data_IF_413417758791
#
_entry.id   IF_413417758791
#
_cell.length_a   1.000
_cell.length_b   1.000
_cell.length_c   1.000
_cell.angle_alpha   90.00
_cell.angle_beta   90.00
_cell.angle_gamma   90.00
#
_symmetry.space_group_name_H-M   'P 1'
#
loop_
_entity.id
_entity.type
_entity.pdbx_description
1 polymer ?
#
# COMPACT_ATOMS: atom_id res chain seq x y z
N UNK A 1 11.92 32.91 22.79
CA UNK A 1 12.18 32.13 24.16
C UNK A 1 10.99 31.48 25.05
N UNK A 2 10.72 32.47 25.88
CA UNK A 2 9.68 32.18 26.72
C UNK A 2 8.24 31.56 26.14
N UNK A 3 8.12 31.64 24.80
CA UNK A 3 6.74 31.12 24.15
C UNK A 3 7.10 29.76 24.03
N UNK A 4 8.16 29.64 23.37
CA UNK A 4 8.89 27.89 23.41
C UNK A 4 9.09 27.49 24.71
N UNK A 5 9.36 27.91 25.47
CA UNK A 5 9.61 27.16 27.03
C UNK A 5 8.02 27.14 27.24
N UNK A 6 6.97 27.76 27.00
CA UNK A 6 5.28 27.95 27.72
C UNK A 6 4.54 26.34 26.90
N UNK A 7 4.84 26.61 25.38
CA UNK A 7 4.40 25.84 24.53
C UNK A 7 4.73 24.23 24.70
N UNK A 8 6.40 24.15 24.84
CA UNK A 8 6.81 22.37 25.49
C UNK A 8 5.95 22.30 27.15
N UNK A 9 5.97 23.25 27.79
CA UNK A 9 4.91 22.60 29.04
C UNK A 9 3.63 21.81 29.05
N UNK A 10 3.37 22.93 27.83
CA UNK A 10 1.69 22.90 27.75
C UNK A 10 1.13 21.23 27.07
N UNK A 11 2.26 21.25 26.14
CA UNK A 11 2.52 19.57 25.27
C UNK A 11 2.86 18.54 26.14
N UNK A 12 4.01 18.97 27.12
CA UNK A 12 3.87 17.76 28.25
C UNK A 12 2.59 17.30 29.01
N UNK A 13 2.13 18.72 29.40
CA UNK A 13 1.08 18.24 30.21
C UNK A 13 -0.42 17.40 29.43
N UNK A 14 -0.45 17.56 28.21
CA UNK A 14 -1.56 17.18 27.22
C UNK A 14 -0.82 15.55 26.83
N UNK A 15 0.38 15.56 26.64
CA UNK A 15 0.43 13.61 26.91
C UNK A 15 0.48 13.24 28.02
N UNK A 16 0.49 13.94 28.71
CA UNK A 16 0.25 13.51 30.46
C UNK A 16 -0.96 12.90 30.52
N UNK A 17 -1.97 14.03 30.00
CA UNK A 17 -3.40 13.62 30.46
C UNK A 17 -4.26 12.78 29.16
N UNK A 18 -3.54 12.56 28.35
CA UNK A 18 -4.04 11.48 27.43
C UNK A 18 -3.70 10.28 27.74
N UNK A 19 -2.26 10.37 28.19
CA UNK A 19 -1.91 8.93 28.98
C UNK A 19 -2.61 8.70 29.96
N UNK A 20 -3.17 9.25 30.85
CA UNK A 20 -3.90 8.87 31.94
C UNK A 20 -5.30 8.71 31.79
N UNK A 21 -5.99 9.08 30.66
CA UNK A 21 -6.99 8.87 29.97
C UNK A 21 -7.18 7.52 29.28
N UNK A 22 -6.12 7.15 29.18
CA UNK A 22 -5.98 5.63 28.19
C UNK A 22 -5.43 4.37 29.22
N UNK A 23 -5.03 4.74 30.22
CA UNK A 23 -4.59 4.07 31.39
C UNK A 23 -6.21 4.00 32.67
N UNK A 24 -6.30 4.73 32.60
CA UNK A 24 -8.23 4.94 32.72
C UNK A 24 -8.72 4.13 32.63
N UNK A 25 -9.10 4.16 31.06
CA UNK A 25 -10.45 3.48 30.34
C UNK A 25 -10.09 3.64 29.05
N UNK A 26 -9.83 2.06 28.77
CA UNK A 26 -8.82 2.24 27.32
C UNK A 26 -10.11 1.91 26.64
N UNK A 27 -11.23 1.34 26.68
CA UNK A 27 -12.52 1.12 25.64
C UNK A 27 -12.95 2.34 25.33
N UNK A 28 -13.35 3.87 26.26
CA UNK A 28 -13.35 4.75 26.06
C UNK A 28 -12.21 5.39 25.28
N UNK A 29 -11.27 5.42 25.35
CA UNK A 29 -10.13 5.93 24.49
C UNK A 29 -10.05 5.56 23.06
N UNK A 30 -10.08 4.44 22.68
CA UNK A 30 -10.49 3.73 21.52
C UNK A 30 -11.53 4.12 21.07
N UNK A 31 -12.67 4.19 21.63
CA UNK A 31 -14.22 4.76 20.95
C UNK A 31 -14.05 6.17 20.86
N UNK A 32 -13.08 7.30 20.97
CA UNK A 32 -12.75 8.32 20.81
C UNK A 32 -11.36 8.68 19.52
N UNK A 33 -10.69 7.18 19.43
CA UNK A 33 -9.42 7.70 18.63
C UNK A 33 -9.79 8.30 17.30
N UNK A 34 -10.43 8.04 16.70
CA UNK A 34 -10.73 8.19 15.27
C UNK A 34 -10.75 9.88 15.40
N UNK A 35 -11.46 10.53 16.49
CA UNK A 35 -11.65 11.86 16.38
C UNK A 35 -10.43 12.76 16.54
N UNK A 36 -9.61 11.86 17.47
CA UNK A 36 -8.22 12.58 18.05
C UNK A 36 -7.27 12.38 17.68
N UNK A 37 -7.19 11.42 16.54
CA UNK A 37 -5.75 11.09 16.31
C UNK A 37 -4.85 12.06 15.32
N UNK A 38 -5.62 12.28 14.34
CA UNK A 38 -5.33 13.71 13.58
C UNK A 38 -4.43 14.83 14.59
N UNK A 39 -4.87 15.32 15.73
CA UNK A 39 -3.81 16.30 16.71
C UNK A 39 -3.20 14.95 17.59
N UNK A 40 -3.25 14.18 18.18
CA UNK A 40 -2.01 13.16 18.17
C UNK A 40 -0.47 13.10 17.42
N UNK A 41 -1.18 12.41 16.07
CA UNK A 41 -0.42 12.45 14.96
C UNK A 41 0.49 13.36 15.00
N UNK A 42 -0.42 14.70 14.56
CA UNK A 42 0.59 15.88 14.42
C UNK A 42 1.37 16.29 15.54
N UNK A 43 0.81 15.93 16.61
CA UNK A 43 1.65 15.96 18.02
C UNK A 43 3.09 15.32 17.80
N UNK A 44 3.08 14.35 17.46
CA UNK A 44 4.20 13.62 17.58
C UNK A 44 5.23 13.99 16.29
N UNK A 45 4.76 14.23 14.90
CA UNK A 45 5.31 14.97 14.05
C UNK A 45 6.14 16.00 14.05
N UNK A 46 5.37 16.84 15.09
CA UNK A 46 5.42 18.39 15.60
C UNK A 46 6.89 18.50 16.58
N UNK A 47 6.69 17.57 17.51
CA UNK A 47 7.27 17.95 18.55
C UNK A 47 7.97 16.68 19.47
N UNK A 48 9.24 16.39 19.31
CA UNK A 48 10.02 15.34 19.86
C UNK A 48 9.43 15.08 21.21
N UNK A 49 9.50 15.60 22.15
CA UNK A 49 8.92 15.10 23.82
C UNK A 49 7.62 14.43 23.58
N UNK A 50 6.78 15.42 22.77
CA UNK A 50 5.62 14.69 22.95
C UNK A 50 5.21 13.61 22.15
N UNK A 51 6.34 13.27 20.61
CA UNK A 51 6.35 11.89 20.50
C UNK A 51 6.70 10.64 21.19
N UNK A 52 7.70 11.22 22.68
CA UNK A 52 8.66 10.48 23.58
C UNK A 52 7.66 9.92 24.31
N UNK A 53 6.75 10.20 24.51
CA UNK A 53 5.25 10.48 25.58
C UNK A 53 3.95 9.30 24.56
N UNK A 54 3.82 9.99 23.52
CA UNK A 54 2.75 9.76 22.53
C UNK A 54 2.85 8.35 22.62
N UNK A 55 3.92 7.72 21.97
CA UNK A 55 4.18 6.59 21.58
C UNK A 55 3.71 5.38 22.10
N UNK A 56 3.62 5.55 23.80
CA UNK A 56 3.26 4.73 24.75
C UNK A 56 1.52 4.23 24.54
N UNK A 57 0.87 5.49 23.99
CA UNK A 57 -0.44 5.35 24.42
C UNK A 57 -1.21 5.42 22.74
N UNK A 58 -0.45 6.15 21.92
CA UNK A 58 -1.18 6.22 20.59
C UNK A 58 -1.36 5.06 19.82
N UNK A 59 -2.27 4.83 19.38
CA UNK A 59 -2.85 3.87 18.44
C UNK A 59 -2.53 3.10 17.53
N UNK A 60 -2.62 2.04 16.50
CA UNK A 60 -2.69 1.46 15.87
C UNK A 60 -4.57 1.37 15.23
N UNK A 61 -5.16 1.38 14.30
CA UNK A 61 -6.43 0.63 14.26
C UNK A 61 -5.87 -0.05 12.78
N UNK A 62 -6.01 -1.55 12.96
CA UNK A 62 -6.38 -2.42 12.07
C UNK A 62 -7.54 -2.69 10.99
N UNK A 63 -7.07 -3.07 9.72
CA UNK A 63 -8.77 -3.25 9.10
C UNK A 63 -9.84 -4.06 9.50
N UNK A 64 -9.21 -5.11 10.70
CA UNK A 64 -10.30 -5.57 11.76
C UNK A 64 -10.85 -4.33 12.62
N UNK A 65 -10.49 -3.33 12.52
CA UNK A 65 -11.23 -2.43 13.53
C UNK A 65 -10.60 -2.63 15.38
N UNK A 66 -9.79 -3.31 15.16
CA UNK A 66 -8.96 -3.86 16.15
C UNK A 66 -8.11 -2.46 16.65
N UNK A 67 -7.98 -2.55 17.93
CA UNK A 67 -6.90 -0.97 18.39
C UNK A 67 -5.43 -1.80 19.28
N UNK A 68 -4.41 -1.23 18.85
CA UNK A 68 -3.57 -1.75 19.06
C UNK A 68 -2.55 -0.59 19.90
N UNK A 69 -1.27 -0.61 20.44
CA UNK A 69 -0.32 0.17 21.01
C UNK A 69 0.29 -0.18 19.98
N UNK A 70 1.33 0.76 19.70
CA UNK A 70 2.86 0.68 18.49
C UNK A 70 3.28 -0.72 19.91
N UNK A 71 3.75 -0.53 20.44
CA UNK A 71 4.26 -2.01 21.06
C UNK A 71 3.31 -3.01 20.91
N UNK A 72 2.03 -3.38 21.57
CA UNK A 72 1.46 -4.34 21.03
C UNK A 72 1.27 -5.02 20.03
N UNK A 73 0.98 -4.14 18.79
CA UNK A 73 0.99 -3.94 17.22
C UNK A 73 2.51 -4.97 17.13
N UNK A 74 3.83 -4.44 17.20
CA UNK A 74 5.27 -4.90 17.26
C UNK A 74 5.36 -6.10 17.28
N UNK A 75 4.74 -6.44 18.77
CA UNK A 75 4.46 -7.75 19.13
C UNK A 75 3.65 -8.98 18.71
N UNK A 76 2.51 -8.34 17.51
CA UNK A 76 1.56 -9.25 17.21
C UNK A 76 2.30 -9.48 15.88
N UNK A 77 2.61 -8.36 14.92
CA UNK A 77 3.30 -8.80 13.83
C UNK A 77 4.05 -9.40 13.58
N UNK A 78 5.69 -9.47 14.95
CA UNK A 78 6.94 -9.98 14.55
C UNK A 78 6.80 -11.52 14.84
N UNK A 79 5.75 -12.35 14.81
CA UNK A 79 5.29 -13.58 14.31
C UNK A 79 5.49 -14.08 13.45
N UNK A 80 4.67 -12.67 12.06
CA UNK A 80 5.22 -13.39 10.40
C UNK A 80 5.35 -12.11 9.90
N UNK A 81 5.52 -11.08 10.07
CA UNK A 81 5.80 -10.24 9.34
C UNK A 81 7.38 -9.67 9.62
N UNK A 82 8.63 -10.43 9.52
CA UNK A 82 9.66 -9.97 9.09
C UNK A 82 10.40 -10.68 8.37
N UNK A 83 10.56 -9.77 7.03
CA UNK A 83 11.31 -10.10 5.75
C UNK A 83 13.01 -10.91 6.19
N UNK A 84 13.60 -11.26 5.31
CA UNK A 84 14.87 -11.97 5.04
C UNK A 84 15.86 -11.21 5.97
N UNK A 85 15.80 -10.00 6.25
CA UNK A 85 16.70 -8.56 6.76
C UNK A 85 16.54 -8.87 8.36
N UNK A 86 14.81 -9.51 8.75
CA UNK A 86 14.80 -10.00 9.96
C UNK A 86 13.96 -7.87 10.14
N UNK A 87 14.14 -7.29 9.75
CA UNK A 87 12.97 -5.90 9.72
C UNK A 87 11.73 -6.55 9.64
N UNK A 88 11.14 -5.33 10.66
CA UNK A 88 9.47 -5.38 10.88
C UNK A 88 8.91 -4.81 9.75
N UNK A 89 8.34 -5.29 8.89
CA UNK A 89 7.72 -4.69 7.60
C UNK A 89 6.13 -4.47 8.38
N UNK A 90 5.80 -3.10 8.73
CA UNK A 90 4.30 -2.35 8.91
C UNK A 90 3.47 -2.30 7.80
N UNK A 91 3.09 -3.27 7.28
CA UNK A 91 1.62 -3.01 6.10
C UNK A 91 0.66 -2.25 6.38
N UNK A 92 0.45 -1.47 5.10
CA UNK A 92 -0.75 -0.05 5.89
C UNK A 92 -1.57 -0.36 4.77
N UNK A 93 -2.63 0.42 4.60
CA UNK A 93 -4.03 0.41 4.23
C UNK A 93 -4.11 2.17 3.86
N UNK A 94 -4.43 2.68 3.19
CA UNK A 94 -4.79 3.93 3.14
C UNK A 94 -6.87 4.38 2.74
N UNK A 95 -7.04 3.28 1.88
CA UNK A 95 -8.84 2.69 2.10
C UNK A 95 -8.82 1.31 2.38
N UNK A 96 -9.47 0.91 3.45
CA UNK A 96 -10.06 -0.15 3.43
C UNK A 96 -10.71 -1.00 2.28
N UNK A 97 -11.55 0.17 1.55
CA UNK A 97 -12.39 -0.31 0.39
C UNK A 97 -11.74 -0.50 -0.96
N UNK A 98 -10.91 0.70 -0.85
CA UNK A 98 -10.16 0.44 -2.67
C UNK A 98 -8.90 -0.48 -2.95
N UNK A 99 -8.43 -1.05 -1.36
CA UNK A 99 -7.53 -1.44 -1.25
C UNK A 99 -8.05 -3.10 -0.67
N UNK A 100 -9.02 -3.42 -0.98
CA UNK A 100 -9.43 -4.70 -0.23
C UNK A 100 -9.04 -5.81 -0.77
N UNK A 101 -9.03 -6.01 -1.99
CA UNK A 101 -8.33 -7.59 -2.49
C UNK A 101 -6.25 -7.65 -2.19
N UNK A 102 -6.27 -6.26 -1.65
CA UNK A 102 -4.91 -6.24 -1.42
C UNK A 102 -4.13 -6.67 -0.10
N UNK A 103 -5.54 -6.30 1.03
CA UNK A 103 -5.59 -6.52 2.48
C UNK A 103 -6.25 -8.04 2.39
N UNK A 104 -7.05 -8.69 1.70
CA UNK A 104 -7.42 -10.01 1.39
C UNK A 104 -6.24 -10.75 0.73
N UNK A 105 -5.05 -10.54 0.63
CA UNK A 105 -4.32 -11.12 0.01
C UNK A 105 -2.90 -11.18 1.21
N UNK A 106 -3.14 -10.03 1.78
CA UNK A 106 -2.10 -10.25 2.70
C UNK A 106 -2.65 -10.66 3.92
N UNK A 107 -3.71 -10.76 4.07
CA UNK A 107 -4.55 -11.62 5.32
C UNK A 107 -4.30 -13.08 5.04
N UNK A 108 -4.48 -14.07 3.93
CA UNK A 108 -4.50 -14.59 3.56
C UNK A 108 -3.19 -15.59 4.06
N UNK A 109 -2.58 -14.71 4.11
CA UNK A 109 -0.64 -14.99 4.30
C UNK A 109 -0.62 -15.02 5.68
N UNK A 110 -1.48 -14.60 6.34
CA UNK A 110 -1.35 -14.00 8.14
C UNK A 110 -0.83 -12.96 8.56
N UNK A 111 -0.79 -12.59 6.97
CA UNK A 111 -0.06 -10.96 7.88
C UNK A 111 -1.61 -9.89 8.18
N UNK A 112 -1.46 -9.02 9.23
CA UNK A 112 -2.25 -7.73 9.71
C UNK A 112 -1.84 -6.61 8.98
N UNK A 113 -2.89 -5.59 8.78
CA UNK A 113 -2.98 -4.24 8.05
C UNK A 113 -3.29 -3.30 8.43
N UNK A 114 -2.48 -2.17 8.78
CA UNK A 114 -3.15 -1.01 10.07
C UNK A 114 -3.94 -0.11 8.72
N UNK A 115 -4.69 0.72 9.24
CA UNK A 115 -5.33 2.01 8.43
C UNK A 115 -4.94 3.37 8.92
N UNK A 116 -3.97 3.84 7.84
CA UNK A 116 -3.52 5.08 7.37
C UNK A 116 -4.09 6.11 6.21
N UNK A 117 -5.24 6.64 6.64
CA UNK A 117 -6.05 7.23 6.00
C UNK A 117 -6.15 8.63 6.02
N UNK A 118 -5.31 9.13 6.96
CA UNK A 118 -5.16 10.66 7.63
C UNK A 118 -4.32 11.42 6.05
N UNK A 119 -3.93 12.58 6.42
CA UNK A 119 -3.51 13.56 5.30
C UNK A 119 -1.86 13.66 5.86
N UNK A 120 -1.84 13.19 7.22
CA UNK A 120 -0.72 13.42 8.12
C UNK A 120 0.55 11.97 7.93
N UNK A 121 -0.57 10.91 7.35
CA UNK A 121 0.07 9.62 7.47
C UNK A 121 1.30 9.05 6.66
N UNK A 122 1.85 9.94 5.74
CA UNK A 122 3.15 10.02 5.16
C UNK A 122 4.18 10.80 5.97
N UNK A 123 3.90 11.80 7.02
CA UNK A 123 4.50 11.92 7.67
C UNK A 123 4.81 11.36 8.82
N UNK A 124 3.55 11.18 9.20
CA UNK A 124 3.64 9.82 10.40
C UNK A 124 4.57 9.01 10.37
N UNK A 125 4.52 7.97 8.95
CA UNK A 125 4.96 7.16 8.47
C UNK A 125 6.68 7.24 8.36
N UNK A 126 7.18 8.22 7.85
CA UNK A 126 8.53 8.66 8.04
C UNK A 126 9.28 9.00 9.43
N UNK A 127 8.48 9.83 10.03
CA UNK A 127 8.91 9.95 11.36
C UNK A 127 9.15 8.92 12.41
N UNK A 128 8.18 7.83 12.01
CA UNK A 128 8.50 5.94 12.70
C UNK A 128 9.34 5.66 11.95
N UNK A 129 9.46 5.34 11.34
CA UNK A 129 10.42 5.21 10.63
C UNK A 129 11.97 5.11 11.18
N UNK A 130 12.12 6.72 11.00
CA UNK A 130 13.32 6.93 11.91
C UNK A 130 13.19 7.47 13.35
N UNK A 131 12.61 6.61 13.90
CA UNK A 131 12.47 6.85 15.42
C UNK A 131 12.14 5.09 16.26
N UNK A 132 11.88 4.12 15.24
CA UNK A 132 12.15 3.38 15.76
C UNK A 132 12.77 2.01 15.19
N UNK A 133 13.12 1.16 15.44
CA UNK A 133 14.53 0.48 15.19
C UNK A 133 14.31 -0.46 14.40
N UNK A 134 15.10 -0.68 13.07
CA UNK A 134 14.66 -1.89 12.14
C UNK A 134 13.58 -2.46 11.93
N UNK A 135 12.82 -1.36 11.61
CA UNK A 135 11.26 -1.74 10.78
C UNK A 135 11.27 -0.90 9.55
N UNK A 136 10.36 -1.17 8.52
CA UNK A 136 9.76 -0.52 7.69
C UNK A 136 8.08 -0.59 7.18
N UNK A 137 7.89 0.53 6.61
CA UNK A 137 6.38 0.92 6.97
C UNK A 137 6.32 0.58 4.70
N UNK A 138 5.05 -0.09 4.69
CA UNK A 138 4.90 -0.49 3.15
C UNK A 138 3.57 -0.93 3.30
N UNK A 139 3.06 0.45 1.82
CA UNK A 139 1.48 0.47 1.74
C UNK A 139 1.22 -1.21 1.13
N UNK A 140 -0.01 -1.97 1.05
CA UNK A 140 -0.58 -3.23 0.73
C UNK A 140 -0.44 -2.90 -0.65
N UNK A 141 -0.88 -2.32 -1.31
CA UNK A 141 -0.79 -2.03 -2.86
C UNK A 141 0.37 -1.47 -3.56
N UNK A 142 1.46 -1.45 -2.62
CA UNK A 142 3.26 -0.78 -3.46
C UNK A 142 3.69 -1.71 -4.05
N UNK A 143 3.99 -2.88 -4.27
CA UNK A 143 4.21 -4.09 -4.39
C UNK A 143 3.48 -5.65 -4.61
N UNK A 144 3.43 -6.74 -4.99
CA UNK A 144 3.46 -8.06 -4.86
C UNK A 144 3.90 -8.07 -3.29
N UNK A 145 2.75 -8.88 -2.41
CA UNK A 145 2.83 -9.03 -0.81
C UNK A 145 4.09 -10.14 -0.74
N UNK A 146 4.76 -10.72 -1.59
CA UNK A 146 5.64 -11.02 -1.44
C UNK A 146 6.69 -10.40 -1.85
N UNK A 147 7.21 -9.24 -1.95
CA UNK A 147 7.76 -8.25 -2.57
C UNK A 147 8.23 -7.58 -1.47
N UNK A 148 7.30 -7.40 -0.61
CA UNK A 148 6.61 -6.47 0.62
C UNK A 148 7.03 -6.47 1.29
N UNK A 149 7.16 -7.99 1.73
CA UNK A 149 8.31 -8.73 2.38
C UNK A 149 8.63 -10.22 2.11
N UNK A 150 9.59 -10.06 1.55
CA UNK A 150 10.59 -10.85 1.01
C UNK A 150 11.43 -11.89 2.32
N UNK A 151 10.73 -13.09 2.04
CA UNK A 151 11.50 -14.08 3.06
C UNK A 151 12.30 -14.87 2.43
N UNK A 152 12.81 -14.35 0.96
CA UNK A 152 13.68 -14.82 0.30
C UNK A 152 13.17 -16.38 -0.54
N UNK A 153 11.81 -16.53 -0.24
CA UNK A 153 10.91 -17.89 -0.79
C UNK A 153 10.68 -17.60 -2.18
N UNK A 154 11.70 -17.75 -2.83
CA UNK A 154 11.63 -17.10 -4.74
C UNK A 154 11.09 -17.84 -5.63
N UNK A 155 9.70 -18.11 -5.32
CA UNK A 155 8.98 -19.00 -6.50
C UNK A 155 9.63 -18.64 -8.10
N UNK A 156 9.67 -20.38 -8.52
CA UNK A 156 10.51 -20.75 -9.47
C UNK A 156 9.50 -20.03 -10.80
N UNK A 157 9.49 -19.28 -11.56
CA UNK A 157 8.52 -18.47 -12.85
C UNK A 157 8.95 -20.28 -13.41
N UNK A 158 6.96 -20.38 -14.35
CA UNK A 158 6.51 -21.28 -14.67
C UNK A 158 7.03 -20.75 -16.54
N UNK A 159 7.34 -19.32 -16.74
CA UNK A 159 7.31 -19.09 -17.79
C UNK A 159 9.23 -18.82 -17.97
N UNK A 160 9.74 -18.69 -18.78
CA UNK A 160 11.16 -18.67 -19.21
C UNK A 160 10.74 -17.34 -20.29
N UNK A 161 12.84 -16.40 -19.73
CA UNK A 161 12.64 -15.43 -19.84
C UNK A 161 12.05 -14.79 -21.40
N UNK A 162 12.56 -15.47 -22.76
CA UNK A 162 12.28 -15.58 -23.51
C UNK A 162 10.97 -15.21 -23.97
N UNK A 163 9.83 -16.45 -23.64
CA UNK A 163 8.45 -16.18 -23.41
C UNK A 163 7.70 -15.06 -22.75
N UNK A 164 8.53 -14.85 -21.42
CA UNK A 164 8.15 -13.01 -20.81
C UNK A 164 8.32 -11.87 -21.81
N UNK A 165 9.42 -12.27 -22.86
CA UNK A 165 9.52 -11.31 -23.57
C UNK A 165 8.72 -10.96 -24.68
N UNK A 166 8.44 -12.07 -25.37
CA UNK A 166 7.71 -12.49 -26.25
C UNK A 166 5.83 -11.69 -26.05
N UNK A 167 5.21 -11.91 -24.61
CA UNK A 167 4.67 -11.75 -23.90
C UNK A 167 4.16 -10.78 -23.77
N UNK A 168 5.11 -9.65 -23.12
CA UNK A 168 5.83 -8.14 -22.97
C UNK A 168 5.23 -7.39 -23.67
N UNK A 169 5.41 -7.40 -25.05
CA UNK A 169 4.56 -5.90 -26.08
C UNK A 169 3.52 -6.48 -26.33
N UNK A 170 2.85 -7.59 -26.14
CA UNK A 170 1.37 -8.01 -26.65
C UNK A 170 0.64 -6.95 -25.50
N UNK A 171 0.52 -6.99 -23.93
CA UNK A 171 0.11 -6.22 -23.15
C UNK A 171 0.71 -4.74 -22.97
N UNK A 172 1.82 -4.60 -23.12
CA UNK A 172 1.89 -3.19 -23.16
C UNK A 172 1.26 -2.38 -24.87
N UNK A 173 0.90 -3.47 -25.79
CA UNK A 173 0.00 -2.81 -26.62
C UNK A 173 -1.55 -2.56 -26.58
N UNK A 174 -1.96 -2.95 -25.10
CA UNK A 174 -3.30 -2.70 -25.02
C UNK A 174 -3.33 -1.98 -23.47
N UNK A 175 -1.82 -1.41 -23.68
CA UNK A 175 -2.34 0.19 -21.96
C UNK A 175 -1.68 1.50 -22.87
N UNK A 176 -2.06 2.57 -22.28
CA UNK A 176 -1.35 3.59 -21.96
C UNK A 176 0.39 3.65 -21.84
N UNK A 177 1.41 3.62 -22.36
CA UNK A 177 2.84 3.25 -21.95
C UNK A 177 3.05 4.45 -21.26
N UNK A 178 2.21 5.76 -21.53
CA UNK A 178 3.06 6.86 -20.35
C UNK A 178 2.67 6.25 -18.44
N UNK A 179 1.61 5.39 -18.50
CA UNK A 179 0.96 5.29 -17.01
C UNK A 179 1.50 3.87 -16.47
N UNK A 180 1.59 3.28 -17.02
CA UNK A 180 1.96 1.46 -17.04
C UNK A 180 2.70 0.73 -17.56
N UNK A 181 4.11 0.38 -16.48
CA UNK A 181 5.01 -0.78 -16.71
C UNK A 181 4.43 -2.09 -17.13
N UNK A 182 5.25 -2.80 -17.54
CA UNK A 182 4.59 -4.50 -17.38
C UNK A 182 5.99 -5.04 -16.94
N UNK A 183 5.79 -5.72 -15.59
CA UNK A 183 6.65 -6.66 -14.78
C UNK A 183 5.99 -7.73 -14.94
N UNK A 184 6.92 -8.97 -15.03
CA UNK A 184 6.53 -10.28 -14.53
C UNK A 184 7.03 -10.79 -13.17
N UNK A 185 6.44 -11.54 -11.99
CA UNK A 185 6.72 -12.18 -11.39
C UNK A 185 6.02 -13.54 -10.86
N UNK A 186 6.59 -13.97 -10.61
CA UNK A 186 6.76 -15.14 -10.03
C UNK A 186 5.58 -15.28 -8.73
N UNK A 187 4.37 -15.55 -8.85
CA UNK A 187 3.17 -15.55 -7.69
C UNK A 187 2.84 -16.34 -7.36
N UNK A 188 1.94 -17.19 -6.54
CA UNK A 188 1.02 -18.55 -6.29
C UNK A 188 -0.04 -18.40 -7.70
N UNK A 189 -0.28 -19.79 -8.03
CA UNK A 189 -1.21 -19.79 -8.73
C UNK A 189 -2.84 -19.61 -8.79
N UNK A 190 -3.29 -19.07 -7.53
CA UNK A 190 -4.17 -18.99 -7.12
C UNK A 190 -4.28 -16.95 -7.19
N UNK A 191 -3.42 -16.64 -6.85
CA UNK A 191 -3.48 -15.05 -7.05
C UNK A 191 -4.02 -14.75 -8.50
N UNK A 192 -4.06 -13.16 -8.33
CA UNK A 192 -4.45 -12.66 -9.40
C UNK A 192 -3.61 -13.20 -11.08
N UNK A 193 -4.15 -12.78 -11.93
CA UNK A 193 -3.42 -13.74 -13.23
C UNK A 193 -2.95 -11.60 -13.70
N UNK A 194 -3.09 -10.93 -12.84
CA UNK A 194 -3.06 -9.70 -13.51
C UNK A 194 -3.17 -8.65 -12.23
N UNK A 195 -2.41 -8.24 -11.65
CA UNK A 195 -2.30 -7.48 -10.70
C UNK A 195 -1.95 -5.69 -11.36
N UNK A 196 -2.45 -4.46 -9.75
CA UNK A 196 -1.71 -3.20 -10.58
C UNK A 196 -1.29 -2.96 -9.41
N UNK A 197 -0.16 -2.77 -9.34
CA UNK A 197 0.59 -1.44 -7.86
C UNK A 197 1.02 -0.42 -8.67
N UNK A 198 1.54 0.87 -7.34
CA UNK A 198 1.71 1.61 -7.21
C UNK A 198 3.05 1.99 -6.46
N UNK A 199 4.28 1.71 -6.89
CA UNK A 199 5.17 2.12 -6.22
C UNK A 199 5.38 2.84 -5.09
N UNK A 200 6.15 2.53 -4.10
CA UNK A 200 5.71 3.18 -2.30
C UNK A 200 6.56 4.73 -2.69
N UNK A 201 7.67 4.48 -3.49
CA UNK A 201 8.41 6.07 -3.58
C UNK A 201 8.03 6.80 -4.25
N UNK A 202 7.17 6.28 -5.30
CA UNK A 202 6.79 7.28 -6.50
C UNK A 202 5.81 8.24 -5.84
N UNK A 203 5.20 7.27 -5.16
CA UNK A 203 3.56 7.85 -4.12
C UNK A 203 4.17 8.46 -3.58
N UNK A 204 5.28 8.65 -2.28
CA UNK A 204 5.66 9.08 -1.10
C UNK A 204 6.40 10.67 -2.21
N UNK A 205 6.90 10.46 -2.88
CA UNK A 205 7.54 11.70 -3.87
C UNK A 205 6.41 12.37 -3.97
N UNK A 206 5.43 11.87 -4.32
CA UNK A 206 4.33 12.62 -4.89
C UNK A 206 3.39 13.22 -3.85
N UNK A 207 2.86 12.39 -2.86
CA UNK A 207 2.58 13.36 -1.45
C UNK A 207 3.84 14.41 -0.79
N UNK A 208 5.13 14.32 -1.45
CA UNK A 208 5.65 15.11 -0.41
C UNK A 208 6.36 16.33 -1.60
N UNK A 209 6.17 16.02 -2.74
CA UNK A 209 5.53 17.47 -3.50
C UNK A 209 4.22 18.00 -3.58
N UNK A 210 3.46 17.58 -3.10
CA UNK A 210 2.07 18.23 -2.55
C UNK A 210 1.89 19.41 -1.71
N UNK A 211 2.14 18.42 -0.78
CA UNK A 211 2.72 19.28 0.52
C UNK A 211 3.61 20.09 0.97
N UNK A 212 4.77 20.00 -0.49
CA UNK A 212 6.14 20.37 -0.04
C UNK A 212 6.40 22.39 -0.71
N UNK A 213 5.14 22.81 -1.31
CA UNK A 213 5.23 23.90 -1.33
C UNK A 213 6.19 24.77 -2.13
N UNK A 214 7.36 24.34 -2.57
CA UNK A 214 8.84 25.03 -3.23
C UNK A 214 8.94 25.02 -4.26
N UNK A 215 9.04 26.10 -5.19
CA UNK A 215 9.35 26.38 -6.32
C UNK A 215 10.76 25.17 -7.21
N UNK A 216 10.07 25.35 -8.19
CA UNK A 216 11.25 24.20 -9.07
C UNK A 216 10.36 22.73 -9.09
N UNK A 217 10.17 22.19 -7.92
CA UNK A 217 9.74 20.71 -7.56
C UNK A 217 7.60 21.08 -8.04
N UNK A 218 7.21 21.99 -8.27
CA UNK A 218 5.74 21.97 -8.22
C UNK A 218 5.43 21.57 -9.65
N UNK A 219 6.75 21.59 -10.64
CA UNK A 219 6.61 20.92 -12.31
C UNK A 219 7.01 18.97 -12.19
N UNK A 220 7.65 18.97 -10.97
CA UNK A 220 8.00 17.46 -11.05
C UNK A 220 6.51 16.80 -10.18
N UNK A 221 5.26 17.87 -9.75
CA UNK A 221 3.89 17.56 -9.03
C UNK A 221 2.71 17.44 -9.97
N UNK A 222 3.26 17.41 -11.25
CA UNK A 222 2.14 17.01 -12.30
C UNK A 222 2.79 15.47 -13.48
N UNK A 223 4.02 14.93 -12.37
CA UNK A 223 3.95 13.29 -13.20
C UNK A 223 3.08 12.54 -12.70
N UNK A 224 2.23 11.91 -13.62
CA UNK A 224 1.05 11.22 -14.03
C UNK A 224 1.73 10.19 -13.08
N UNK A 225 0.27 9.69 -12.33
CA UNK A 225 0.61 8.23 -11.51
C UNK A 225 1.33 7.30 -12.22
N UNK A 226 2.63 6.32 -12.00
CA UNK A 226 2.78 5.79 -12.36
C UNK A 226 2.55 4.22 -12.04
N UNK A 227 2.25 3.35 -12.58
CA UNK A 227 1.62 1.89 -12.51
C UNK A 227 2.60 1.16 -12.48
N UNK A 228 2.51 -0.08 -12.07
CA UNK A 228 3.04 -1.70 -12.35
C UNK A 228 1.64 -2.53 -12.85
N UNK A 229 1.93 -2.71 -13.96
CA UNK A 229 0.95 -4.24 -14.40
C UNK A 229 1.86 -5.20 -14.16
N UNK A 230 1.53 -6.23 -13.29
CA UNK A 230 2.37 -7.28 -12.94
C UNK A 230 1.40 -8.30 -13.13
N UNK A 231 2.15 -9.26 -14.16
CA UNK A 231 1.63 -10.40 -14.95
C UNK A 231 2.22 -11.44 -13.92
N UNK A 232 1.56 -12.60 -13.20
CA UNK A 232 1.55 -13.50 -12.53
C UNK A 232 1.88 -15.11 -13.81
N UNK A 233 3.53 -15.00 -13.51
CA UNK A 233 3.88 -16.03 -15.00
C UNK A 233 3.40 -17.27 -14.21
N UNK A 234 2.82 -17.65 -13.25
CA UNK A 234 2.68 -19.04 -12.72
C UNK A 234 1.06 -19.21 -12.73
N UNK A 235 0.30 -18.18 -13.44
CA UNK A 235 -1.51 -18.25 -13.19
C UNK A 235 -1.61 -18.48 -14.87
N UNK A 236 -2.33 -19.71 -14.79
CA UNK A 236 -2.77 -20.67 -15.91
C UNK A 236 -3.10 -19.43 -17.03
N UNK A 237 -3.60 -18.73 -17.00
CA UNK A 237 -3.76 -17.66 -17.88
C UNK A 237 -2.73 -17.23 -18.37
N UNK A 238 -1.16 -17.08 -18.28
CA UNK A 238 -0.25 -16.63 -18.93
C UNK A 238 0.27 -17.30 -19.68
N UNK A 239 -0.13 -19.27 -19.12
CA UNK A 239 0.36 -19.39 -19.96
C UNK A 239 -0.91 -20.18 -21.55
N UNK A 240 -2.23 -19.77 -21.23
CA UNK A 240 -2.85 -19.68 -22.16
C UNK A 240 -3.02 -18.59 -22.93
N UNK A 241 -2.56 -17.44 -23.03
CA UNK A 241 -2.12 -16.40 -23.36
C UNK A 241 -0.90 -16.03 -24.29
N UNK A 242 -0.06 -17.19 -23.68
CA UNK A 242 1.42 -17.97 -24.60
C UNK A 242 1.03 -19.02 -25.88
N UNK A 243 -0.24 -19.68 -25.44
CA UNK A 243 -0.16 -21.07 -26.29
C UNK A 243 -1.60 -20.44 -27.48
N UNK A 244 -1.83 -19.31 -27.35
CA UNK A 244 -2.99 -18.10 -28.65
C UNK A 244 -1.97 -18.24 -29.81
N UNK A 245 -2.06 -18.91 -30.94
CA UNK A 245 -1.87 -18.61 -32.32
C UNK A 245 -2.58 -17.54 -32.75
N UNK A 246 -3.76 -17.09 -32.64
CA UNK A 246 -4.23 -16.20 -33.43
C UNK A 246 -3.79 -14.95 -32.60
N UNK A 247 -3.13 -13.82 -33.47
CA UNK A 247 -2.78 -12.84 -32.57
C UNK A 247 -3.88 -11.91 -32.44
N UNK A 248 -4.90 -11.81 -33.44
CA UNK A 248 -6.38 -10.89 -32.81
C UNK A 248 -6.98 -11.54 -31.40
N UNK A 249 -7.34 -12.84 -31.24
CA UNK A 249 -7.56 -13.10 -30.54
C UNK A 249 -6.43 -13.17 -28.80
N UNK A 250 -5.76 -13.68 -29.16
CA UNK A 250 -4.62 -13.39 -28.11
C UNK A 250 -4.39 -11.88 -27.59
N UNK A 251 -4.70 -10.60 -28.27
CA UNK A 251 -5.07 -9.44 -28.12
C UNK A 251 -5.82 -8.95 -27.55
N UNK A 252 -7.12 -9.50 -27.86
CA UNK A 252 -8.60 -9.98 -27.21
C UNK A 252 -8.62 -10.17 -25.83
N UNK A 253 -7.67 -11.63 -25.81
CA UNK A 253 -7.26 -11.89 -24.47
C UNK A 253 -6.80 -11.09 -23.10
N UNK A 254 -5.63 -10.41 -23.59
CA UNK A 254 -4.90 -9.75 -23.25
C UNK A 254 -5.12 -8.36 -22.69
N UNK A 255 -6.40 -8.02 -23.66
CA UNK A 255 -7.73 -6.33 -23.32
C UNK A 255 -8.50 -6.76 -22.42
N UNK A 256 -8.77 -7.87 -22.35
CA UNK A 256 -9.73 -8.94 -21.82
C UNK A 256 -9.35 -8.66 -20.32
N UNK A 257 -8.12 -9.48 -19.83
CA UNK A 257 -7.40 -9.57 -18.55
C UNK A 257 -6.70 -8.16 -18.04
N UNK A 258 -6.56 -7.45 -19.11
CA UNK A 258 -5.84 -5.96 -18.30
C UNK A 258 -7.34 -5.37 -17.80
N UNK A 259 -8.70 -5.04 -18.82
CA UNK A 259 -9.65 -3.92 -17.66
C UNK A 259 -10.19 -5.26 -17.01
N UNK A 260 -9.88 -5.86 -16.68
CA UNK A 260 -10.45 -6.97 -15.61
C UNK A 260 -9.54 -6.24 -14.42
N UNK A 261 -8.63 -5.87 -14.59
CA UNK A 261 -6.92 -5.37 -13.62
C UNK A 261 -8.05 -4.17 -12.99
N UNK A 262 -7.90 -3.64 -14.45
CA UNK A 262 -8.44 -2.23 -13.79
C UNK A 262 -9.35 -1.86 -13.53
N UNK A 263 -10.80 -2.51 -13.72
CA UNK A 263 -11.55 -2.64 -13.18
C UNK A 263 -11.72 -2.72 -11.68
N UNK A 264 -10.86 -3.67 -11.10
CA UNK A 264 -10.13 -4.37 -9.57
C UNK A 264 -10.17 -3.01 -8.92
N UNK A 265 -9.06 -2.38 -9.55
CA UNK A 265 -9.04 -1.05 -8.98
C UNK A 265 -9.25 -0.04 -9.15
N UNK A 266 -10.81 0.36 -10.02
CA UNK A 266 -11.62 1.52 -10.23
C UNK A 266 -10.76 2.28 -11.50
N UNK A 267 -10.28 1.88 -11.89
CA UNK A 267 -8.82 2.31 -12.89
C UNK A 267 -9.52 2.70 -14.16
N UNK A 268 -10.91 1.44 -14.57
CA UNK A 268 -11.73 1.38 -15.52
C UNK A 268 -13.52 2.66 -15.59
N UNK A 269 -13.28 3.59 -16.27
CA UNK A 269 -13.82 4.47 -16.24
C UNK A 269 -14.53 4.80 -17.88
N UNK A 270 -15.00 5.34 -17.99
CA UNK A 270 -16.09 6.23 -19.37
C UNK A 270 -16.03 5.31 -20.60
N UNK A 271 -15.69 5.27 -21.69
CA UNK A 271 -15.79 5.10 -22.60
C UNK A 271 -15.25 3.13 -22.82
N UNK A 272 -13.63 3.22 -22.12
CA UNK A 272 -13.61 1.86 -21.90
C UNK A 272 -13.88 0.96 -20.88
N UNK A 273 -14.96 1.14 -20.26
CA UNK A 273 -15.78 0.49 -19.43
C UNK A 273 -17.26 0.25 -20.20
N UNK A 274 -17.49 1.10 -21.11
CA UNK A 274 -18.40 0.29 -21.50
C UNK A 274 -18.20 -0.06 -22.87
N UNK A 275 -17.16 -0.55 -23.42
CA UNK A 275 -16.40 -0.87 -24.13
C UNK A 275 -16.28 -2.37 -23.75
N UNK A 276 -15.57 -2.23 -22.74
CA UNK A 276 -15.25 -3.54 -21.60
C UNK A 276 -16.91 -4.21 -21.52
N UNK A 277 -18.04 -4.09 -21.57
CA UNK A 277 -19.15 -4.21 -21.08
C UNK A 277 -19.34 -4.92 -21.79
N UNK A 278 -19.99 -4.48 -23.67
CA UNK A 278 -19.93 -4.36 -24.39
C UNK A 278 -19.56 -6.18 -25.07
N UNK A 279 -18.14 -5.45 -24.88
CA UNK A 279 -16.95 -6.76 -24.97
C UNK A 279 -17.26 -8.27 -23.77
N UNK A 280 -17.62 -8.53 -23.01
CA UNK A 280 -17.80 -9.18 -22.19
C UNK A 280 -19.01 -9.92 -22.11
N UNK A 281 -20.09 -8.84 -22.48
CA UNK A 281 -21.50 -9.76 -23.14
C UNK A 281 -21.55 -10.49 -24.13
N UNK A 282 -20.60 -10.64 -25.03
CA UNK A 282 -20.33 -11.24 -26.22
C UNK A 282 -19.88 -12.25 -26.27
N UNK A 283 -18.91 -12.22 -24.91
CA UNK A 283 -17.82 -13.15 -24.79
C UNK A 283 -19.07 -14.84 -23.65
N UNK A 284 -20.18 -14.53 -23.39
CA UNK A 284 -21.26 -14.83 -22.51
C UNK A 284 -22.46 -15.23 -23.41
#
# INVERSE_FOLDING_TARGET
ARVKQISGHITKKVADKLAQLFKKDRKDFESKWDDIKIFIDYGMISEDKFYDKAIDFALIKNTDGEFFTYEEYAKKISKNQKDKDKKLVYLYASSADEQHSYIQTAKNKGYDVMIMDSPLSSHLIAKLEQSLDNVTFARVDADSIDKIIDKDEKQTSKLSEKQQETLKPIIEGVLPKEKFSVVFESMSEKDAAIAITQPEFSRRMKDMNELGGGGMMTMMGQMPDIYNLIINSNHPFAGKLLKEKDKKKQKQLAKQATDLALLSQNMLKGEELTKFIERSMKLI
#
